data_IF_708389881599
#
_entry.id   IF_708389881599
#
_cell.length_a   1.000
_cell.length_b   1.000
_cell.length_c   1.000
_cell.angle_alpha   90.00
_cell.angle_beta   90.00
_cell.angle_gamma   90.00
#
_symmetry.space_group_name_H-M   'P 1'
#
loop_
_entity.id
_entity.type
_entity.pdbx_description
1 polymer ?
#
# COMPACT_ATOMS: atom_id res chain seq x y z
N UNK A 1 12.68 5.39 1.57
CA UNK A 1 12.45 4.91 3.30
C UNK A 1 12.13 6.84 4.02
N UNK A 2 13.22 7.54 3.28
CA UNK A 2 12.77 8.82 3.98
C UNK A 2 11.96 9.61 3.54
N UNK A 3 11.03 9.15 2.44
CA UNK A 3 10.09 9.71 1.87
C UNK A 3 8.31 9.56 2.71
N UNK A 4 8.81 7.73 3.02
CA UNK A 4 8.08 7.13 4.49
C UNK A 4 7.89 8.22 6.00
N UNK A 5 8.78 8.01 5.98
CA UNK A 5 9.74 8.52 7.42
C UNK A 5 8.78 10.41 7.25
N UNK A 6 9.35 10.98 6.19
CA UNK A 6 8.81 12.42 6.24
C UNK A 6 7.52 12.36 6.33
N UNK A 7 6.69 11.86 5.23
CA UNK A 7 5.59 12.02 5.24
C UNK A 7 4.86 12.01 6.98
N UNK A 8 4.85 10.63 7.58
CA UNK A 8 4.41 10.42 9.06
C UNK A 8 5.20 11.15 9.59
N UNK A 9 6.58 11.91 9.65
CA UNK A 9 6.96 13.37 10.50
C UNK A 9 5.90 14.90 10.17
N UNK A 10 5.27 14.46 9.15
CA UNK A 10 4.25 15.86 8.89
C UNK A 10 2.91 15.59 8.92
N UNK A 11 2.96 14.36 9.76
CA UNK A 11 1.63 14.15 10.25
C UNK A 11 0.48 13.41 9.16
N UNK A 12 1.06 12.74 8.17
CA UNK A 12 0.59 12.10 7.39
C UNK A 12 -0.31 10.23 8.07
N UNK A 13 -1.60 10.07 7.95
CA UNK A 13 -1.70 9.05 8.79
C UNK A 13 -2.97 7.88 7.45
N UNK A 14 -2.95 8.72 6.69
CA UNK A 14 -3.71 7.82 5.63
C UNK A 14 -2.92 6.75 4.46
N UNK A 15 -1.53 6.75 5.37
CA UNK A 15 -0.68 5.67 4.78
C UNK A 15 0.20 6.14 3.07
N UNK A 16 0.53 5.05 2.49
CA UNK A 16 1.37 5.23 1.34
C UNK A 16 0.65 4.20 0.36
N UNK A 17 1.27 5.04 -0.57
CA UNK A 17 0.07 4.97 -2.16
C UNK A 17 1.55 3.69 -2.94
N UNK A 18 1.07 2.58 -3.29
CA UNK A 18 1.99 1.56 -3.94
C UNK A 18 1.39 1.32 -5.81
N UNK A 19 2.25 1.31 -6.59
CA UNK A 19 1.96 1.60 -7.93
C UNK A 19 1.12 -0.19 -8.35
N UNK A 20 -0.06 -0.41 -8.90
CA UNK A 20 -0.83 -1.13 -9.37
C UNK A 20 -0.17 -1.46 -10.70
N UNK A 21 1.19 -1.31 -11.54
CA UNK A 21 2.00 -1.85 -12.63
C UNK A 21 3.51 -1.18 -11.55
N UNK A 22 4.42 -2.11 -11.71
CA UNK A 22 5.63 -1.94 -11.15
C UNK A 22 6.60 -1.73 -13.03
N UNK A 23 6.14 -1.41 -13.96
CA UNK A 23 6.74 -1.47 -15.22
C UNK A 23 8.11 -2.39 -14.95
N UNK A 24 9.11 -1.22 -15.24
CA UNK A 24 10.70 -2.43 -15.11
C UNK A 24 11.01 -2.39 -13.85
N UNK A 25 10.31 -2.74 -12.69
CA UNK A 25 10.71 -3.11 -11.52
C UNK A 25 10.04 -4.42 -11.36
N UNK A 26 10.99 -5.46 -10.21
CA UNK A 26 10.97 -6.64 -9.80
C UNK A 26 9.14 -6.60 -9.53
N UNK A 27 8.45 -7.48 -9.06
CA UNK A 27 6.79 -7.53 -8.82
C UNK A 27 7.34 -7.70 -7.42
N UNK A 28 5.86 -7.64 -6.13
CA UNK A 28 6.17 -7.35 -4.57
C UNK A 28 6.33 -8.66 -3.99
N UNK A 29 6.50 -9.49 -4.99
CA UNK A 29 7.06 -10.40 -4.27
C UNK A 29 8.93 -10.49 -3.36
N UNK A 30 9.72 -9.37 -4.82
CA UNK A 30 10.71 -9.50 -4.27
C UNK A 30 11.06 -8.73 -2.58
N UNK A 31 12.26 -9.58 -2.49
CA UNK A 31 12.47 -9.27 -0.86
C UNK A 31 13.37 -7.40 -0.78
N UNK A 32 13.61 -6.77 -1.83
CA UNK A 32 13.78 -5.70 -2.12
C UNK A 32 12.88 -4.48 -1.26
N UNK A 33 11.35 -4.98 -1.30
CA UNK A 33 10.73 -4.05 -0.58
C UNK A 33 10.13 -4.36 1.00
N UNK A 34 10.64 -5.24 1.43
CA UNK A 34 10.85 -5.46 2.70
C UNK A 34 11.26 -4.54 3.86
N UNK A 35 12.04 -3.34 3.29
CA UNK A 35 12.46 -1.75 3.67
C UNK A 35 11.14 -1.46 3.64
N UNK A 36 10.33 -1.27 2.57
CA UNK A 36 8.79 -0.56 2.63
C UNK A 36 7.57 -1.18 3.32
N UNK A 37 7.63 -2.07 3.65
CA UNK A 37 6.79 -2.90 4.61
C UNK A 37 7.13 -2.80 5.88
N UNK A 38 8.75 -3.10 6.48
CA UNK A 38 8.78 -3.01 7.87
C UNK A 38 8.86 -1.08 8.13
N UNK A 39 9.19 -0.38 7.27
CA UNK A 39 8.74 0.99 7.73
C UNK A 39 7.23 1.70 7.49
N UNK A 40 6.43 0.77 6.94
CA UNK A 40 4.97 0.72 6.93
C UNK A 40 4.62 0.37 8.19
N UNK A 41 4.65 -0.76 8.91
CA UNK A 41 4.76 -1.21 9.69
C UNK A 41 5.09 -0.30 11.14
N UNK A 42 5.87 0.04 10.85
CA UNK A 42 6.75 0.74 12.46
C UNK A 42 6.06 2.12 12.45
N UNK A 43 5.97 2.87 11.06
CA UNK A 43 5.13 4.38 11.02
C UNK A 43 3.54 3.99 10.99
N UNK A 44 2.91 2.55 11.54
CA UNK A 44 1.42 2.41 11.29
C UNK A 44 1.00 2.84 9.96
N UNK A 45 1.53 3.35 8.76
CA UNK A 45 0.87 3.83 7.89
C UNK A 45 0.27 2.37 6.75
N UNK A 46 -0.95 2.39 6.64
CA UNK A 46 -1.69 1.60 6.24
C UNK A 46 -0.93 1.40 4.23
N UNK A 47 -1.30 0.42 3.58
CA UNK A 47 -0.74 0.28 2.33
C UNK A 47 -2.03 0.46 1.58
N UNK A 48 -1.93 1.54 0.76
CA UNK A 48 -2.80 1.25 -0.41
C UNK A 48 -2.61 1.14 -1.73
N UNK A 49 -3.65 0.68 -2.74
CA UNK A 49 -3.52 0.09 -4.26
C UNK A 49 -4.72 0.79 -4.35
N UNK A 50 -4.05 1.89 -5.48
CA UNK A 50 -5.49 2.43 -6.16
C UNK A 50 -5.77 1.97 -7.25
N UNK A 51 -7.12 1.73 -8.04
CA UNK A 51 -7.76 1.39 -9.44
C UNK A 51 -7.55 2.06 -10.47
N UNK A 52 -7.11 1.91 -11.46
CA UNK A 52 -7.09 3.18 -12.83
C UNK A 52 -5.57 2.46 -13.25
N UNK A 53 -4.25 2.11 -13.02
CA UNK A 53 -3.54 1.64 -14.20
C UNK A 53 -3.59 0.17 -14.40
N UNK A 54 -3.58 -0.30 -15.62
CA UNK A 54 -3.40 -1.51 -16.72
C UNK A 54 -2.86 -1.08 -17.97
N UNK A 55 -2.17 -1.97 -18.44
CA UNK A 55 -1.67 -2.20 -20.00
C UNK A 55 -2.77 -1.50 -21.06
N UNK A 56 -3.21 0.10 -20.80
CA UNK A 56 -4.31 0.65 -21.82
C UNK A 56 -4.01 0.59 -22.79
N UNK A 57 -2.80 0.39 -23.68
CA UNK A 57 -2.23 0.31 -24.94
C UNK A 57 -2.60 -0.92 -25.30
N UNK A 58 -3.13 -2.38 -24.57
CA UNK A 58 -3.39 -3.34 -25.14
C UNK A 58 -5.41 -3.32 -25.70
N UNK A 59 -6.24 -2.25 -25.18
CA UNK A 59 -7.51 -2.43 -25.07
C UNK A 59 -8.03 -1.56 -26.27
N UNK A 60 -6.83 -0.83 -26.68
CA UNK A 60 -7.27 0.34 -28.02
C UNK A 60 -8.47 1.28 -27.32
N UNK A 61 -9.32 1.84 -28.22
CA UNK A 61 -10.72 2.26 -27.94
C UNK A 61 -11.67 2.05 -27.21
N UNK A 62 -11.31 0.33 -26.75
CA UNK A 62 -12.45 -0.72 -26.13
C UNK A 62 -12.57 -0.04 -24.79
N UNK A 63 -13.04 0.68 -24.26
CA UNK A 63 -12.91 1.25 -22.93
C UNK A 63 -13.89 0.35 -22.44
N UNK A 64 -14.91 -0.23 -22.19
CA UNK A 64 -15.87 -1.39 -21.42
C UNK A 64 -15.10 -2.28 -21.37
N UNK A 65 -13.78 -2.42 -22.04
CA UNK A 65 -12.94 -4.07 -21.81
C UNK A 65 -11.74 -3.40 -20.35
N UNK A 66 -11.53 -2.06 -20.93
CA UNK A 66 -10.48 -1.72 -19.96
C UNK A 66 -11.00 -1.76 -18.44
N UNK A 67 -12.24 -1.08 -18.29
CA UNK A 67 -12.70 -0.52 -17.20
C UNK A 67 -12.85 -1.87 -16.63
N UNK A 68 -13.56 -2.81 -17.05
CA UNK A 68 -13.80 -4.60 -16.81
C UNK A 68 -12.97 -4.95 -15.92
N UNK A 69 -11.28 -4.98 -16.82
CA UNK A 69 -9.91 -5.46 -16.76
C UNK A 69 -9.41 -4.58 -15.48
N UNK A 70 -9.39 -3.37 -15.55
CA UNK A 70 -8.56 -2.44 -14.70
C UNK A 70 -8.72 -2.80 -13.05
N UNK A 71 -9.99 -3.14 -13.19
CA UNK A 71 -9.81 -3.45 -11.19
C UNK A 71 -9.01 -5.00 -10.89
N UNK A 72 -8.89 -5.94 -11.95
CA UNK A 72 -7.98 -6.83 -11.48
C UNK A 72 -6.62 -6.49 -11.71
N UNK A 73 -6.01 -5.78 -12.01
CA UNK A 73 -4.94 -5.01 -12.06
C UNK A 73 -4.76 -4.24 -10.78
N UNK A 74 -5.38 -3.26 -9.90
CA UNK A 74 -5.55 -2.45 -9.13
C UNK A 74 -5.56 -3.93 -7.96
N UNK A 75 -6.13 -5.04 -7.54
CA UNK A 75 -5.46 -5.83 -6.63
C UNK A 75 -4.74 -6.68 -7.00
N UNK A 76 -3.93 -6.71 -7.81
CA UNK A 76 -2.53 -7.89 -8.30
C UNK A 76 -1.95 -7.79 -7.14
N UNK A 77 -1.37 -6.07 -6.26
CA UNK A 77 -0.49 -6.13 -5.69
C UNK A 77 -0.71 -6.76 -4.17
N UNK A 78 -1.90 -7.12 -3.66
CA UNK A 78 -2.44 -7.74 -2.92
C UNK A 78 -2.10 -9.07 -2.88
N UNK A 79 -2.49 -9.82 -3.91
CA UNK A 79 -1.93 -11.28 -4.27
C UNK A 79 -0.20 -11.52 -3.60
N UNK A 80 0.34 -10.61 -4.88
CA UNK A 80 2.12 -11.10 -4.53
C UNK A 80 2.58 -10.45 -3.01
N UNK A 81 1.34 -9.77 -2.34
CA UNK A 81 2.07 -9.69 -0.72
C UNK A 81 1.69 -10.37 -0.26
N UNK A 82 0.48 -11.15 -0.02
CA UNK A 82 -0.08 -12.12 0.54
C UNK A 82 0.36 -13.56 -0.14
N UNK A 83 0.88 -13.84 -0.71
CA UNK A 83 1.60 -15.28 -1.10
C UNK A 83 3.04 -15.11 -1.29
N UNK A 84 3.61 -13.89 -1.12
CA UNK A 84 4.86 -14.18 -0.99
C UNK A 84 5.11 -13.73 0.49
N UNK A 85 4.02 -13.60 1.65
CA UNK A 85 4.36 -13.95 2.67
C UNK A 85 4.75 -12.54 3.70
N UNK A 86 4.50 -11.11 2.90
CA UNK A 86 4.12 -10.01 3.47
C UNK A 86 3.92 -9.83 4.77
N UNK A 87 2.97 -10.51 4.78
CA UNK A 87 1.85 -10.15 6.18
C UNK A 87 2.43 -11.25 6.90
N UNK A 88 3.36 -12.58 6.91
CA UNK A 88 4.19 -13.19 7.76
C UNK A 88 5.40 -12.41 8.60
N UNK A 89 5.84 -12.09 7.27
CA UNK A 89 7.29 -11.35 8.05
C UNK A 89 6.56 -9.81 8.65
N UNK A 90 5.51 -9.12 8.19
CA UNK A 90 4.89 -7.39 8.66
C UNK A 90 3.44 -8.09 8.80
N UNK A 91 3.14 -8.13 10.06
CA UNK A 91 2.02 -8.71 10.64
C UNK A 91 1.37 -7.24 11.04
N UNK A 92 1.99 -5.77 10.77
CA UNK A 92 1.12 -4.89 11.33
C UNK A 92 0.94 -4.10 9.89
N UNK A 93 1.19 -4.90 8.74
CA UNK A 93 0.66 -4.37 7.84
C UNK A 93 -0.49 -4.94 7.24
N UNK A 94 -0.81 -5.79 7.82
CA UNK A 94 -2.36 -6.45 7.06
C UNK A 94 -3.42 -5.99 7.80
N UNK A 95 -3.19 -4.80 8.53
CA UNK A 95 -4.81 -4.18 9.62
C UNK A 95 -4.82 -4.28 10.78
N UNK A 96 -4.22 -4.44 11.93
CA UNK A 96 -4.80 -4.07 13.31
C UNK A 96 -3.81 -3.48 13.78
N UNK A 97 -4.44 -2.30 14.06
CA UNK A 97 -3.71 -1.25 15.50
C UNK A 97 -3.10 -2.34 16.36
N UNK A 98 -2.12 -1.84 16.63
CA UNK A 98 -1.82 -2.68 18.37
C UNK A 98 -2.53 -2.04 19.07
N UNK A 99 -3.06 -3.02 20.15
CA UNK A 99 -4.02 -2.39 20.82
C UNK A 99 -3.67 -1.66 21.77
N UNK A 100 -2.71 -0.95 21.74
CA UNK A 100 -2.03 0.53 22.86
C UNK A 100 -1.92 1.42 21.78
N UNK A 101 -2.61 1.34 20.99
CA UNK A 101 -3.11 3.28 21.04
C UNK A 101 -3.91 3.55 21.77
N UNK A 102 -3.28 3.95 22.97
CA UNK A 102 -3.87 5.07 23.74
C UNK A 102 -4.68 6.03 23.27
N UNK A 103 -5.52 6.27 22.82
CA UNK A 103 -6.22 7.87 22.58
C UNK A 103 -6.08 8.58 24.30
N UNK A 104 -4.53 9.19 24.36
CA UNK A 104 -4.38 10.54 25.15
C UNK A 104 -5.78 11.12 25.32
N UNK A 105 -6.11 11.30 26.16
CA UNK A 105 -8.00 12.45 26.84
C UNK A 105 -7.65 13.62 26.04
N UNK A 106 -8.15 14.23 24.97
CA UNK A 106 -8.52 15.56 24.45
C UNK A 106 -8.96 16.10 25.74
N UNK A 107 -7.98 17.06 26.38
CA UNK A 107 -8.18 18.06 26.99
C UNK A 107 -8.30 19.36 25.70
N UNK A 108 -9.85 19.50 26.11
CA UNK A 108 -9.97 20.93 25.31
C UNK A 108 -9.97 21.77 26.37
N UNK A 109 -8.95 22.66 26.06
CA UNK A 109 -8.14 23.99 26.20
C UNK A 109 -9.04 25.04 25.78
N UNK A 110 -9.69 26.08 26.41
CA UNK A 110 -9.80 27.61 25.81
C UNK A 110 -10.62 27.74 24.79
#
# INVERSE_FOLDING_TARGET
MAEITRAAESGLRGGIMIPARWAGYPPYHDRRYDKVWAACQDLQMPVHTHVGAAPQEDYGEHLGIYVTEVRWWGVRPLWFALWSGVFERFPGCAGEPPSAARFGPATCSG
#
